data_IF_257640086520
#
_entry.id   IF_257640086520
#
_cell.length_a   1.000
_cell.length_b   1.000
_cell.length_c   1.000
_cell.angle_alpha   90.00
_cell.angle_beta   90.00
_cell.angle_gamma   90.00
#
_symmetry.space_group_name_H-M   'P 1'
#
loop_
_entity.id
_entity.type
_entity.pdbx_description
1 polymer ?
#
# COMPACT_ATOMS: atom_id res chain seq x y z
N UNK A 1 -6.29 -31.16 -13.05
CA UNK A 1 -7.83 -30.43 -12.51
C UNK A 1 -8.16 -30.56 -11.62
N UNK A 2 -8.11 -29.62 -10.33
CA UNK A 2 -9.17 -29.85 -8.95
C UNK A 2 -10.48 -29.75 -9.28
N UNK A 3 -11.64 -30.22 -8.30
CA UNK A 3 -12.51 -30.08 -8.72
C UNK A 3 -12.89 -28.39 -7.94
N UNK A 4 -13.82 -27.84 -8.32
CA UNK A 4 -14.15 -26.38 -7.17
C UNK A 4 -14.74 -27.04 -6.38
N UNK A 5 -14.14 -26.55 -5.12
CA UNK A 5 -14.73 -26.96 -3.64
C UNK A 5 -15.46 -25.19 -3.13
N UNK A 6 -16.40 -25.08 -2.98
CA UNK A 6 -17.27 -23.88 -2.04
C UNK A 6 -16.96 -23.29 -0.88
N UNK A 7 -16.18 -24.57 -0.18
CA UNK A 7 -15.69 -24.50 0.95
C UNK A 7 -13.85 -23.48 1.00
N UNK A 8 -13.39 -23.54 -0.45
CA UNK A 8 -11.88 -23.03 -0.07
C UNK A 8 -12.68 -21.43 -0.87
N UNK A 9 -13.21 -21.55 -1.31
CA UNK A 9 -13.76 -20.46 -2.09
C UNK A 9 -14.39 -19.49 -0.85
N UNK A 10 -14.65 -19.99 0.69
CA UNK A 10 -14.94 -18.83 1.35
C UNK A 10 -13.00 -17.98 2.26
N UNK A 11 -13.24 -16.69 2.11
CA UNK A 11 -12.51 -15.14 2.74
C UNK A 11 -11.49 -15.74 3.74
N UNK A 12 -12.58 -16.41 4.85
CA UNK A 12 -12.79 -16.85 5.93
C UNK A 12 -12.12 -18.02 6.10
N UNK A 13 -12.17 -18.84 5.21
CA UNK A 13 -11.36 -20.19 5.31
C UNK A 13 -10.34 -20.27 4.75
N UNK A 14 -9.78 -18.90 4.09
CA UNK A 14 -8.06 -19.14 3.50
C UNK A 14 -7.46 -18.10 4.94
N UNK A 15 -8.10 -17.24 5.42
CA UNK A 15 -7.48 -16.60 6.38
C UNK A 15 -6.99 -17.88 7.86
N UNK A 16 -7.66 -18.87 8.06
CA UNK A 16 -7.76 -19.72 8.40
C UNK A 16 -6.43 -20.51 8.16
N UNK A 17 -6.42 -21.03 6.74
CA UNK A 17 -4.88 -21.57 6.32
C UNK A 17 -4.12 -21.03 6.40
N UNK A 18 -3.85 -19.23 6.01
CA UNK A 18 -2.67 -18.37 6.56
C UNK A 18 -2.57 -18.31 8.12
N UNK A 19 -3.38 -18.59 8.85
CA UNK A 19 -2.93 -19.05 10.32
C UNK A 19 -2.15 -19.98 10.46
N UNK A 20 -2.05 -20.95 10.07
CA UNK A 20 -1.06 -22.23 10.43
C UNK A 20 0.62 -21.64 9.84
N UNK A 21 0.72 -20.56 9.55
CA UNK A 21 2.29 -20.04 8.99
C UNK A 21 2.75 -18.88 9.78
N UNK A 22 3.11 -18.77 10.84
CA UNK A 22 2.97 -17.90 11.67
C UNK A 22 3.73 -16.69 11.31
N UNK A 23 4.85 -16.71 10.49
CA UNK A 23 5.51 -15.65 9.80
C UNK A 23 4.30 -14.86 8.63
N UNK A 24 3.94 -16.11 8.23
CA UNK A 24 2.42 -14.91 7.15
C UNK A 24 2.09 -14.13 7.34
N UNK A 25 1.60 -14.78 8.84
CA UNK A 25 0.36 -13.85 10.15
C UNK A 25 1.17 -12.28 9.60
N UNK A 26 2.24 -12.31 10.54
CA UNK A 26 3.20 -10.99 10.23
C UNK A 26 3.12 -10.33 9.17
N UNK A 27 3.76 -11.17 7.96
CA UNK A 27 3.26 -10.45 7.08
C UNK A 27 2.29 -9.51 6.00
N UNK A 28 0.80 -10.76 5.97
CA UNK A 28 0.04 -10.28 5.49
C UNK A 28 -0.86 -9.06 6.83
N UNK A 29 -0.31 -9.24 8.25
CA UNK A 29 -0.64 -7.87 8.94
C UNK A 29 -0.29 -6.63 8.52
N UNK A 30 0.86 -6.55 8.19
CA UNK A 30 1.99 -5.73 7.75
C UNK A 30 1.09 -5.21 6.17
N UNK A 31 0.48 -6.31 5.53
CA UNK A 31 -0.06 -5.45 3.88
C UNK A 31 -1.17 -4.76 4.53
N UNK A 32 -2.10 -5.24 5.24
CA UNK A 32 -3.19 -4.66 5.92
C UNK A 32 -3.33 -3.31 6.26
N UNK A 33 -2.12 -2.76 7.19
CA UNK A 33 -1.84 -2.05 7.84
C UNK A 33 -0.96 -1.20 6.73
N UNK A 34 -0.29 -1.43 5.83
CA UNK A 34 0.29 -0.69 4.74
C UNK A 34 -0.76 -0.21 3.86
N UNK A 35 -1.64 -1.55 3.50
CA UNK A 35 -2.91 -0.95 2.09
C UNK A 35 -3.57 -0.49 2.95
N UNK A 36 -4.28 0.14 4.57
CA UNK A 36 -4.83 0.99 5.06
C UNK A 36 -4.34 2.28 4.64
N UNK A 37 -2.93 3.06 4.96
CA UNK A 37 -1.96 3.65 4.79
C UNK A 37 -1.72 4.18 3.12
N UNK A 38 -2.20 3.49 2.53
CA UNK A 38 -1.88 3.70 0.96
C UNK A 38 -3.71 4.37 0.77
N UNK A 39 -4.78 3.55 0.91
CA UNK A 39 -5.69 4.08 0.94
C UNK A 39 -5.82 5.23 1.98
N UNK A 40 -5.35 5.57 2.55
CA UNK A 40 -5.83 7.07 3.56
C UNK A 40 -4.94 7.96 2.21
N UNK A 41 -4.11 7.91 1.87
CA UNK A 41 -3.13 8.77 1.15
C UNK A 41 -4.16 9.19 0.01
N UNK A 42 -4.85 8.37 -0.56
CA UNK A 42 -5.53 8.00 -2.29
C UNK A 42 -6.29 8.86 -1.38
N UNK A 43 -7.40 8.79 -0.36
CA UNK A 43 -8.70 9.30 0.01
C UNK A 43 -8.61 10.53 0.36
N UNK A 44 -7.57 10.87 1.34
CA UNK A 44 -7.56 12.08 1.64
C UNK A 44 -6.78 13.32 0.88
N UNK A 45 -6.07 12.96 0.21
CA UNK A 45 -4.94 13.91 -0.91
C UNK A 45 -6.19 15.06 -1.29
N UNK A 46 -6.57 14.82 -2.08
CA UNK A 46 -8.06 15.84 -2.91
C UNK A 46 -7.99 16.72 -1.86
N UNK A 47 -9.01 16.57 -0.43
CA UNK A 47 -9.51 17.31 0.75
C UNK A 47 -8.16 17.72 1.30
N UNK A 48 -6.82 17.41 1.84
CA UNK A 48 -5.81 17.99 2.35
C UNK A 48 -5.30 18.96 1.31
N UNK A 49 -5.07 18.65 -0.25
CA UNK A 49 -4.55 19.26 -1.05
C UNK A 49 -5.32 20.93 -1.08
N UNK A 50 -6.45 20.52 -1.21
CA UNK A 50 -7.59 21.68 -1.49
C UNK A 50 -7.74 22.94 0.25
N UNK A 51 -7.69 22.21 1.46
CA UNK A 51 -7.45 22.92 2.47
C UNK A 51 -5.84 23.73 3.04
N UNK A 52 -5.28 23.14 2.63
CA UNK A 52 -3.68 23.19 2.90
C UNK A 52 -2.82 24.04 2.06
N UNK A 53 -2.97 24.08 0.74
CA UNK A 53 -2.41 24.46 -0.58
C UNK A 53 -3.50 25.44 -1.05
N UNK A 54 -4.69 25.23 -1.62
CA UNK A 54 -6.04 25.72 -1.73
C UNK A 54 -5.98 25.38 -3.22
N UNK A 55 -5.70 24.19 -3.70
CA UNK A 55 -5.01 23.82 -5.15
C UNK A 55 -6.25 23.60 -5.52
N UNK A 56 -6.36 24.37 -6.96
CA UNK A 56 -7.35 23.40 -7.92
C UNK A 56 -7.65 22.18 -8.42
N UNK A 57 -8.70 21.81 -8.59
CA UNK A 57 -9.00 20.29 -9.45
C UNK A 57 -7.89 20.45 -10.40
N UNK A 58 -7.50 20.98 -11.28
CA UNK A 58 -6.62 20.97 -12.60
C UNK A 58 -5.23 19.99 -12.16
N UNK A 59 -4.79 21.08 -10.86
CA UNK A 59 -3.54 20.89 -9.89
C UNK A 59 -3.63 19.42 -9.37
N UNK A 60 -4.49 19.25 -8.53
CA UNK A 60 -5.18 17.57 -8.15
C UNK A 60 -4.99 16.35 -9.14
N UNK A 61 -5.03 16.97 -10.72
CA UNK A 61 -5.58 15.75 -11.54
C UNK A 61 -3.90 15.55 -12.07
N UNK A 62 -3.04 16.95 -12.30
CA UNK A 62 -1.74 16.66 -12.79
C UNK A 62 -0.86 16.33 -11.81
N UNK A 63 -0.78 16.31 -10.57
CA UNK A 63 -0.54 15.71 -9.44
C UNK A 63 -0.80 13.94 -9.15
N UNK A 64 -1.82 13.57 -9.01
CA UNK A 64 -2.41 12.45 -9.61
C UNK A 64 -1.37 11.73 -10.64
N UNK A 65 -2.04 12.45 -11.86
CA UNK A 65 -0.80 12.18 -12.84
C UNK A 65 0.53 11.61 -12.88
N UNK A 66 0.92 12.92 -12.19
CA UNK A 66 2.46 12.53 -11.93
C UNK A 66 2.77 11.70 -10.58
N UNK A 67 2.37 11.28 -9.94
CA UNK A 67 2.07 10.72 -8.86
C UNK A 67 2.57 8.74 -9.64
N UNK A 68 1.45 8.40 -10.20
CA UNK A 68 1.01 7.61 -11.43
C UNK A 68 2.26 7.30 -12.04
N UNK A 69 2.64 8.41 -13.25
CA UNK A 69 3.88 8.02 -14.12
C UNK A 69 5.16 7.83 -12.70
N UNK A 70 5.54 8.54 -11.99
CA UNK A 70 7.05 8.12 -10.71
C UNK A 70 6.11 6.41 -10.42
N UNK A 71 5.34 6.48 -9.89
CA UNK A 71 5.19 4.74 -9.50
C UNK A 71 5.33 3.72 -10.39
N UNK A 72 4.87 3.94 -11.86
CA UNK A 72 5.07 3.26 -12.90
C UNK A 72 6.40 3.28 -12.97
N UNK A 73 7.67 4.41 -12.73
CA UNK A 73 9.15 4.30 -13.27
C UNK A 73 9.73 3.35 -11.68
N UNK A 74 9.11 3.96 -10.79
CA UNK A 74 9.83 2.83 -9.74
C UNK A 74 9.20 1.73 -9.81
N UNK A 75 8.51 0.81 -9.91
CA UNK A 75 7.72 -0.37 -9.76
C UNK A 75 8.53 -0.89 -11.33
N UNK A 76 9.15 -0.18 -12.42
CA UNK A 76 9.99 -1.10 -13.24
C UNK A 76 10.94 -1.17 -12.93
N UNK A 77 11.89 -0.24 -13.08
CA UNK A 77 13.32 -0.02 -12.68
C UNK A 77 14.04 -0.12 -10.92
N UNK A 78 13.26 0.98 -10.48
CA UNK A 78 13.66 0.75 -8.98
C UNK A 78 13.72 -0.61 -8.82
N UNK A 79 12.46 -1.50 -8.51
CA UNK A 79 12.25 -2.37 -7.82
C UNK A 79 13.46 -3.75 -8.00
N UNK A 80 13.58 -3.51 -9.65
CA UNK A 80 13.92 -4.77 -10.23
C UNK A 80 15.65 -4.66 -10.01
N UNK A 81 15.97 -3.29 -9.66
CA UNK A 81 17.84 -2.62 -9.01
C UNK A 81 17.81 -3.01 -7.36
N UNK A 82 16.67 -2.73 -7.02
CA UNK A 82 16.95 -2.64 -5.07
C UNK A 82 16.58 -4.05 -4.84
N UNK A 83 15.86 -4.88 -5.56
CA UNK A 83 15.78 -6.64 -5.40
C UNK A 83 17.04 -7.59 -5.78
N UNK A 84 17.37 -6.94 -6.70
CA UNK A 84 18.87 -7.96 -7.09
C UNK A 84 20.37 -7.09 -6.09
N UNK A 85 20.34 -6.15 -5.62
CA UNK A 85 20.83 -5.07 -4.49
C UNK A 85 21.05 -5.67 -3.06
N UNK A 86 19.81 -5.44 -2.59
CA UNK A 86 19.55 -5.77 -1.23
C UNK A 86 18.47 -6.97 -0.98
N UNK A 87 18.27 -7.71 -2.04
CA UNK A 87 17.17 -8.67 -1.52
C UNK A 87 15.85 -8.08 -1.12
N UNK A 88 14.86 -9.32 -1.20
CA UNK A 88 13.97 -8.96 -0.80
C UNK A 88 13.57 -8.30 0.69
N UNK A 89 13.99 -8.63 1.66
CA UNK A 89 13.93 -8.58 3.57
C UNK A 89 14.16 -6.91 3.58
N UNK A 90 15.54 -6.61 2.84
CA UNK A 90 16.01 -5.29 3.01
C UNK A 90 15.81 -4.38 2.92
N UNK A 91 14.90 -4.58 0.80
CA UNK A 91 13.82 -3.43 0.22
C UNK A 91 12.96 -3.22 0.90
N UNK A 92 12.09 -4.45 1.21
CA UNK A 92 10.56 -4.55 2.60
C UNK A 92 11.21 -3.16 3.59
N UNK A 93 12.14 -3.22 4.07
CA UNK A 93 12.48 -2.76 5.78
C UNK A 93 12.98 -1.49 5.07
N UNK A 94 13.68 -1.32 3.88
CA UNK A 94 14.08 0.21 3.26
C UNK A 94 12.69 1.29 3.27
N UNK A 95 11.85 0.43 2.26
CA UNK A 95 10.07 0.96 1.58
C UNK A 95 9.62 1.12 2.99
N UNK A 96 9.60 0.67 3.50
CA UNK A 96 8.82 0.99 4.52
C UNK A 96 8.96 1.98 5.34
N UNK A 97 10.69 2.26 5.27
CA UNK A 97 11.13 3.23 6.30
C UNK A 97 10.85 4.55 5.41
N UNK A 98 11.10 4.66 4.28
CA UNK A 98 10.81 5.71 3.33
C UNK A 98 9.40 6.17 3.09
N UNK A 99 8.55 4.93 2.95
CA UNK A 99 7.09 5.51 3.32
C UNK A 99 6.78 5.93 5.06
N UNK A 100 7.01 5.44 5.66
CA UNK A 100 6.78 5.85 7.10
C UNK A 100 7.55 7.49 6.98
N UNK A 101 8.67 7.87 6.80
CA UNK A 101 9.42 9.37 6.45
C UNK A 101 8.15 9.76 5.19
N UNK A 102 7.61 9.82 4.43
CA UNK A 102 6.93 10.32 3.47
C UNK A 102 5.66 10.75 4.43
N UNK A 103 5.26 9.70 4.83
CA UNK A 103 3.87 10.57 5.76
C UNK A 103 4.23 11.32 6.76
N UNK A 104 5.19 10.89 7.80
CA UNK A 104 5.66 11.98 8.46
C UNK A 104 5.76 13.61 7.94
N UNK A 105 6.28 13.70 6.76
CA UNK A 105 6.80 14.98 5.95
C UNK A 105 5.44 15.30 5.57
N UNK A 106 4.26 14.80 5.12
CA UNK A 106 3.20 15.04 4.79
C UNK A 106 2.72 15.82 6.20
N UNK A 107 3.01 15.12 7.31
CA UNK A 107 2.31 15.77 8.62
C UNK A 107 2.56 17.06 8.69
N UNK A 108 3.77 17.13 8.56
CA UNK A 108 4.74 18.57 9.03
C UNK A 108 4.90 19.78 7.88
N UNK A 109 4.49 19.46 6.17
CA UNK A 109 5.00 20.31 5.69
C UNK A 109 4.03 21.46 5.52
N UNK A 110 4.65 22.75 5.25
CA UNK A 110 3.90 23.87 5.30
C UNK A 110 4.16 24.57 3.65
N UNK A 111 4.58 23.95 2.63
CA UNK A 111 5.36 24.10 1.63
C UNK A 111 5.10 23.13 1.00
N UNK A 112 4.63 23.90 -0.48
CA UNK A 112 4.09 22.89 -1.80
C UNK A 112 5.41 22.49 -2.27
N UNK A 113 7.10 22.75 -2.43
CA UNK A 113 8.22 21.99 -2.60
C UNK A 113 8.60 21.12 -1.67
N UNK A 114 8.34 21.56 -0.25
CA UNK A 114 8.04 20.20 0.44
C UNK A 114 7.61 18.51 0.82
N UNK A 115 6.35 19.35 -0.25
CA UNK A 115 5.27 18.41 -0.32
C UNK A 115 5.40 17.48 -1.39
N UNK A 116 5.85 18.09 -2.21
CA UNK A 116 7.03 17.39 -3.55
C UNK A 116 8.12 16.36 -3.41
N UNK A 117 8.71 17.08 -2.29
CA UNK A 117 9.57 16.37 -1.89
C UNK A 117 9.46 15.27 -1.05
N UNK A 118 8.53 15.40 -0.13
CA UNK A 118 7.90 14.25 0.53
C UNK A 118 7.31 12.83 -0.02
N UNK A 119 6.09 13.57 -1.38
CA UNK A 119 5.85 12.47 -2.68
C UNK A 119 6.63 11.80 -2.88
N UNK A 120 7.48 12.27 -3.66
CA UNK A 120 8.82 11.61 -3.83
C UNK A 120 9.35 10.28 -2.75
N UNK A 121 9.98 11.13 -1.99
CA UNK A 121 10.13 9.95 -0.83
C UNK A 121 9.33 8.52 -0.72
N UNK A 122 7.73 8.82 -0.43
CA UNK A 122 6.61 8.01 -0.12
C UNK A 122 6.45 6.97 -1.57
N UNK A 123 6.80 7.94 -2.82
CA UNK A 123 6.25 6.74 -3.96
C UNK A 123 7.46 5.86 -4.12
N UNK A 124 8.95 6.37 -3.64
CA UNK A 124 10.44 5.36 -3.64
C UNK A 124 10.08 4.37 -2.54
N UNK A 125 9.32 4.63 -1.32
CA UNK A 125 8.64 3.62 -0.59
C UNK A 125 8.09 2.45 -1.08
N UNK A 126 6.78 2.89 -2.16
CA UNK A 126 6.16 1.69 -2.64
C UNK A 126 6.77 0.35 -2.96
N UNK A 127 8.20 0.57 -3.46
CA UNK A 127 9.07 -0.99 -3.54
C UNK A 127 8.97 -1.60 -1.96
N UNK A 128 8.28 -1.27 -0.86
CA UNK A 128 7.83 -2.47 -0.06
C UNK A 128 6.98 -3.46 -0.13
N UNK A 129 5.81 -2.91 -0.77
CA UNK A 129 4.53 -4.18 -1.35
C UNK A 129 4.97 -4.86 -2.43
N UNK A 130 5.49 -4.76 -2.80
CA UNK A 130 6.60 -6.05 -4.12
C UNK A 130 7.19 -6.38 -3.21
N UNK A 131 8.27 -6.59 -2.51
CA UNK A 131 8.89 -6.96 -1.46
C UNK A 131 8.20 -8.07 -0.68
N UNK A 132 7.09 -7.16 -0.11
CA UNK A 132 6.64 -7.95 1.03
C UNK A 132 5.98 -9.15 0.19
N UNK A 133 4.99 -9.02 -0.74
CA UNK A 133 4.11 -9.74 -1.84
C UNK A 133 5.39 -10.91 -2.40
N UNK A 134 6.69 -10.80 -2.41
CA UNK A 134 7.46 -11.58 -2.95
C UNK A 134 7.88 -12.78 -1.85
N UNK A 135 8.33 -12.08 -0.43
CA UNK A 135 8.99 -12.48 0.68
C UNK A 135 7.48 -13.30 0.96
N UNK A 136 6.10 -13.47 0.74
CA UNK A 136 5.30 -14.35 1.42
C UNK A 136 4.97 -15.18 0.24
N UNK A 137 4.81 -15.09 -1.22
CA UNK A 137 5.05 -15.94 -2.13
C UNK A 137 6.15 -16.99 -2.27
N UNK A 138 7.20 -16.47 -2.02
CA UNK A 138 8.18 -18.05 -1.69
C UNK A 138 8.16 -18.42 -0.13
N UNK A 139 7.72 -18.35 0.72
CA UNK A 139 7.05 -19.33 1.69
C UNK A 139 5.94 -20.81 1.38
N UNK A 140 5.26 -20.19 0.53
CA UNK A 140 3.93 -21.39 -0.04
C UNK A 140 4.77 -21.62 -0.98
N UNK A 141 4.08 -22.74 -1.01
CA UNK A 141 4.42 -23.82 -1.74
C UNK A 141 4.04 -23.65 -3.18
N UNK A 142 4.16 -23.55 -4.36
CA UNK A 142 3.60 -23.60 -6.11
C UNK A 142 2.45 -23.94 -5.99
N UNK A 143 1.99 -25.05 -5.53
CA UNK A 143 0.37 -25.96 -5.60
C UNK A 143 -0.60 -24.85 -4.89
N UNK A 144 -0.33 -23.62 -3.92
CA UNK A 144 -1.05 -23.34 -3.05
C UNK A 144 -1.16 -21.64 -3.37
N UNK A 145 -0.33 -21.63 -4.20
CA UNK A 145 0.27 -19.98 -4.85
C UNK A 145 -1.33 -19.31 -5.14
N UNK A 146 -2.36 -19.89 -5.88
CA UNK A 146 -3.81 -19.59 -5.80
C UNK A 146 -4.31 -18.87 -5.14
N UNK A 147 -4.33 -20.11 -3.94
CA UNK A 147 -5.34 -19.95 -2.56
C UNK A 147 -4.46 -19.05 -1.62
N UNK A 148 -2.86 -18.91 -1.89
CA UNK A 148 -2.52 -17.34 -1.44
C UNK A 148 -2.99 -16.14 -1.53
N UNK A 149 -3.09 -15.42 -3.11
CA UNK A 149 -3.50 -14.59 -3.82
C UNK A 149 -4.92 -14.21 -3.64
N UNK A 150 -5.51 -15.54 -4.26
CA UNK A 150 -6.81 -15.25 -3.34
C UNK A 150 -7.57 -14.61 -2.44
N UNK A 151 -6.56 -15.22 -1.08
CA UNK A 151 -6.93 -14.55 -0.11
C UNK A 151 -6.58 -13.22 0.08
N UNK A 152 -4.96 -12.90 0.02
CA UNK A 152 -4.51 -11.11 -0.45
C UNK A 152 -5.25 -10.81 -0.82
N UNK A 153 -5.92 -11.02 -2.23
CA UNK A 153 -6.93 -10.25 -3.08
C UNK A 153 -8.43 -9.71 -2.05
N UNK A 154 -8.96 -10.93 -1.68
CA UNK A 154 -9.74 -10.82 -0.89
C UNK A 154 -9.46 -9.41 0.55
N UNK A 155 -8.45 -9.45 1.11
CA UNK A 155 -8.39 -8.94 2.24
C UNK A 155 -7.64 -7.50 1.63
N UNK A 156 -7.58 -7.50 0.63
CA UNK A 156 -7.07 -6.23 0.03
C UNK A 156 -8.27 -5.51 -0.32
N UNK A 157 -9.09 -6.24 -1.03
CA UNK A 157 -10.65 -5.77 -1.40
C UNK A 157 -11.42 -5.44 0.12
N UNK A 158 -10.99 -5.95 1.04
CA UNK A 158 -11.83 -5.21 2.34
C UNK A 158 -11.29 -4.14 2.64
N UNK A 159 -10.01 -3.66 2.86
CA UNK A 159 -9.32 -2.81 2.92
C UNK A 159 -9.95 -1.44 2.30
N UNK A 160 -9.89 -1.58 0.98
CA UNK A 160 -10.25 -0.90 0.09
C UNK A 160 -11.74 -0.26 0.51
N UNK A 161 -12.39 -1.11 0.77
CA UNK A 161 -13.95 -1.13 0.99
C UNK A 161 -14.07 -0.01 2.09
N UNK A 162 -13.02 -0.36 3.78
CA UNK A 162 -13.15 0.06 4.84
C UNK A 162 -12.74 1.40 5.13
N UNK A 163 -10.92 1.64 4.29
CA UNK A 163 -10.14 2.59 4.59
C UNK A 163 -10.46 3.93 4.30
N UNK A 164 -11.32 4.43 2.70
CA UNK A 164 -11.33 5.52 2.69
C UNK A 164 -12.77 5.99 3.16
N UNK A 165 -14.06 5.42 3.73
CA UNK A 165 -15.03 6.53 4.67
C UNK A 165 -14.37 6.19 5.89
N UNK A 166 -13.73 5.45 6.05
CA UNK A 166 -12.72 6.02 7.92
C UNK A 166 -11.63 7.07 7.89
N UNK A 167 -10.83 7.05 6.48
CA UNK A 167 -9.77 7.94 6.65
C UNK A 167 -10.73 9.55 6.44
N UNK A 168 -11.58 9.37 5.71
CA UNK A 168 -12.19 10.59 5.45
C UNK A 168 -13.23 11.14 6.54
N UNK A 169 -13.42 10.20 7.14
CA UNK A 169 -14.49 10.71 8.40
C UNK A 169 -13.16 11.47 9.40
N UNK A 170 -12.21 10.56 9.86
CA UNK A 170 -11.36 11.22 10.34
C UNK A 170 -10.43 12.77 10.16
N UNK A 171 -10.48 12.54 8.60
CA UNK A 171 -10.10 13.88 8.25
C UNK A 171 -11.03 15.39 8.17
N UNK A 172 -12.58 14.66 8.02
CA UNK A 172 -13.86 15.70 8.20
C UNK A 172 -13.65 16.17 9.59
N UNK A 173 -13.66 15.05 10.50
CA UNK A 173 -13.63 15.28 12.63
C UNK A 173 -12.83 16.65 12.68
N UNK A 174 -11.42 16.48 12.02
CA UNK A 174 -10.26 16.85 12.77
C UNK A 174 -10.25 18.29 11.71
N UNK A 175 -10.71 18.12 10.32
CA UNK A 175 -10.85 19.77 9.59
C UNK A 175 -12.43 20.30 10.19
N UNK A 176 -13.03 20.26 10.97
CA UNK A 176 -14.32 20.45 11.37
C UNK A 176 -15.30 20.86 10.18
N UNK A 177 -15.56 19.79 9.09
CA UNK A 177 -16.63 19.87 7.81
C UNK A 177 -16.74 18.54 7.69
#
# INVERSE_FOLDING_TARGET
RRTFEWKRANPFGSLKYLSEFPLINTLVLSMIFVSIANHSMESVWAYFTIEKFKWNTSLIGYSLAVIGLLSIVVQLWLVSILAKKLGDRRMAIFGLMLMMTGFFLFAFTEWQWLLLGALLIYIIGGVQGTAIQSITSSIIPDNEQGELQGSLGSLMGLTTLIAPPLMTSCFSYFTGK
#
